data_IF_867183236648
#
_entry.id   IF_867183236648
#
_cell.length_a   1.000
_cell.length_b   1.000
_cell.length_c   1.000
_cell.angle_alpha   90.00
_cell.angle_beta   90.00
_cell.angle_gamma   90.00
#
_symmetry.space_group_name_H-M   'P 1'
#
loop_
_entity.id
_entity.type
_entity.pdbx_description
1 polymer ?
#
# COMPACT_ATOMS: atom_id res chain seq x y z
N UNK A 1 31.42 17.73 9.18
CA UNK A 1 30.42 18.55 8.30
C UNK A 1 30.12 17.33 7.13
N UNK A 2 28.72 17.03 6.83
CA UNK A 2 27.73 15.85 6.19
C UNK A 2 27.95 16.24 5.04
N UNK A 3 28.80 15.81 4.07
CA UNK A 3 28.62 16.78 2.88
C UNK A 3 27.69 16.18 2.00
N UNK A 4 26.58 17.22 1.98
CA UNK A 4 25.23 17.12 0.97
C UNK A 4 25.08 16.10 -0.12
N UNK A 5 26.76 16.32 -0.82
CA UNK A 5 26.42 15.49 -1.78
C UNK A 5 26.53 13.89 -1.66
N UNK A 6 26.92 13.47 -0.19
CA UNK A 6 26.60 11.77 -0.08
C UNK A 6 25.40 11.51 0.16
N UNK A 7 24.45 12.65 1.10
CA UNK A 7 23.00 12.40 1.33
C UNK A 7 22.41 12.30 0.05
N UNK A 8 22.65 12.88 -1.04
CA UNK A 8 22.00 13.00 -2.23
C UNK A 8 22.59 11.60 -3.68
N UNK A 9 23.50 11.00 -3.33
CA UNK A 9 23.90 9.67 -3.86
C UNK A 9 23.11 8.77 -3.11
N UNK A 10 23.19 8.46 -1.89
CA UNK A 10 22.61 7.73 -1.20
C UNK A 10 20.86 7.81 -1.43
N UNK A 11 19.82 8.91 -2.02
CA UNK A 11 18.72 8.89 -2.47
C UNK A 11 18.76 8.47 -4.02
N UNK A 12 19.52 8.67 -4.47
CA UNK A 12 19.31 8.38 -5.93
C UNK A 12 20.00 6.95 -5.70
N UNK A 13 20.76 6.44 -5.51
CA UNK A 13 20.54 4.60 -5.12
C UNK A 13 19.48 4.11 -4.37
N UNK A 14 18.48 5.03 -3.66
CA UNK A 14 17.71 4.11 -3.20
C UNK A 14 16.26 4.51 -4.46
N UNK A 15 16.04 5.42 -5.00
CA UNK A 15 15.03 5.59 -5.85
C UNK A 15 15.29 4.91 -7.49
N UNK A 16 16.73 4.74 -7.26
CA UNK A 16 17.19 3.58 -8.60
C UNK A 16 17.30 2.10 -8.31
N UNK A 17 17.28 1.44 -7.48
CA UNK A 17 16.19 0.34 -6.58
C UNK A 17 14.68 0.33 -6.70
N UNK A 18 14.10 1.41 -6.53
CA UNK A 18 12.65 1.68 -6.25
C UNK A 18 11.77 1.03 -8.00
N UNK A 19 11.93 -0.33 -8.22
CA UNK A 19 10.73 -1.21 -9.22
C UNK A 19 9.67 -0.66 -8.32
N UNK A 20 8.62 0.17 -9.00
CA UNK A 20 7.94 0.46 -8.49
C UNK A 20 6.43 -1.12 -9.37
N UNK A 21 7.18 -1.35 -8.97
CA UNK A 21 5.89 -3.00 -9.15
C UNK A 21 5.39 -3.08 -7.71
N UNK A 22 4.41 -1.61 -8.39
CA UNK A 22 2.99 -1.86 -7.07
C UNK A 22 2.68 -3.01 -6.58
N UNK A 23 2.83 -3.40 -5.25
CA UNK A 23 2.95 -4.80 -5.12
C UNK A 23 1.26 -5.08 -5.10
N UNK A 24 0.68 -5.55 -6.11
CA UNK A 24 -1.16 -5.59 -6.09
C UNK A 24 -1.22 -6.86 -5.08
N UNK A 25 -0.44 -7.45 -4.79
CA UNK A 25 -0.71 -8.71 -3.60
C UNK A 25 -0.72 -7.76 -1.81
N UNK A 26 -0.49 -7.20 -2.15
CA UNK A 26 -0.79 -6.63 -0.60
C UNK A 26 -1.58 -4.81 -0.81
N UNK A 27 -1.30 -4.17 -2.16
CA UNK A 27 -2.17 -2.90 -2.18
C UNK A 27 -3.73 -3.16 -2.99
N UNK A 28 -5.03 -2.62 -2.99
CA UNK A 28 -6.26 -2.97 -3.37
C UNK A 28 -6.55 -1.59 -3.75
N UNK A 29 -7.45 -1.36 -4.44
CA UNK A 29 -8.61 -0.33 -5.10
C UNK A 29 -9.96 -0.64 -4.83
N UNK A 30 -10.25 0.14 -4.21
CA UNK A 30 -11.54 0.52 -3.91
C UNK A 30 -12.57 0.58 -5.08
N UNK A 31 -13.63 0.04 -5.60
CA UNK A 31 -14.37 -0.25 -6.71
C UNK A 31 -15.69 0.57 -5.89
N UNK A 32 -16.42 -0.12 -5.13
CA UNK A 32 -17.63 0.33 -4.86
C UNK A 32 -17.55 0.30 -3.13
N UNK A 33 -18.22 1.35 -2.73
CA UNK A 33 -18.91 1.48 -1.12
C UNK A 33 -20.07 1.93 -0.94
N UNK A 34 -20.78 0.98 0.15
CA UNK A 34 -22.54 1.17 0.21
C UNK A 34 -22.77 0.74 1.97
N UNK A 35 -23.23 0.85 2.18
CA UNK A 35 -23.73 0.24 3.59
C UNK A 35 -22.55 0.00 4.61
N UNK A 36 -21.60 0.55 4.77
CA UNK A 36 -20.47 0.03 5.40
C UNK A 36 -19.65 -1.18 5.09
N UNK A 37 -20.27 -1.69 3.77
CA UNK A 37 -19.39 -2.62 2.77
C UNK A 37 -18.47 -1.95 1.58
N UNK A 38 -17.09 -2.10 1.33
CA UNK A 38 -16.50 -1.91 0.64
C UNK A 38 -16.05 -3.36 -0.38
N UNK A 39 -16.15 -2.85 -2.27
CA UNK A 39 -15.65 -4.20 -2.78
C UNK A 39 -14.60 -3.56 -3.22
N UNK A 40 -13.00 -4.50 -3.05
CA UNK A 40 -11.75 -4.38 -3.50
C UNK A 40 -11.24 -4.62 -4.56
N UNK A 41 -10.41 -4.69 -5.26
CA UNK A 41 -9.42 -5.30 -6.46
C UNK A 41 -8.23 -5.11 -6.33
N UNK A 42 -7.82 -6.60 -5.77
CA UNK A 42 -6.48 -6.49 -5.69
C UNK A 42 -6.28 -7.39 -4.57
N UNK A 43 -5.45 -7.24 -3.57
CA UNK A 43 -5.11 -7.60 -2.09
C UNK A 43 -5.17 -9.09 -2.78
N UNK A 44 -4.61 -9.80 -3.70
CA UNK A 44 -4.65 -11.24 -3.55
C UNK A 44 -4.04 -12.04 -2.79
N UNK A 45 -3.38 -11.52 -1.83
CA UNK A 45 -3.09 -12.29 -0.72
C UNK A 45 -4.04 -12.11 0.49
N UNK A 46 -4.78 -11.00 0.42
CA UNK A 46 -5.53 -11.05 1.82
C UNK A 46 -6.15 -12.19 2.26
N UNK A 47 -6.53 -12.53 3.61
CA UNK A 47 -7.11 -13.45 4.12
C UNK A 47 -8.29 -13.29 4.88
N UNK A 48 -9.28 -13.98 4.45
CA UNK A 48 -10.51 -13.88 4.87
C UNK A 48 -10.65 -13.31 6.80
N UNK A 49 -10.93 -12.48 7.21
CA UNK A 49 -11.15 -11.99 8.83
C UNK A 49 -9.72 -11.40 9.07
N UNK A 50 -8.36 -11.15 8.13
CA UNK A 50 -7.65 -9.71 8.42
C UNK A 50 -8.27 -8.07 8.00
N UNK A 51 -7.23 -7.87 9.44
CA UNK A 51 -8.20 -6.38 9.20
C UNK A 51 -7.11 -5.32 8.11
N UNK A 52 -8.06 -4.82 7.45
CA UNK A 52 -7.72 -3.60 6.19
C UNK A 52 -7.58 -2.36 6.98
N UNK A 53 -6.52 -1.48 6.51
CA UNK A 53 -6.86 -0.34 6.95
C UNK A 53 -6.93 0.32 6.01
N UNK A 54 -7.99 1.51 5.93
CA UNK A 54 -8.48 2.24 5.16
C UNK A 54 -7.69 3.97 5.41
N UNK A 55 -7.81 4.74 4.43
CA UNK A 55 -7.07 6.23 4.81
C UNK A 55 -8.13 6.36 5.28
N UNK A 56 -7.30 7.15 6.43
CA UNK A 56 -9.01 7.99 7.80
C UNK A 56 -9.02 7.43 8.32
N UNK A 57 -8.23 6.28 8.95
CA UNK A 57 -7.70 5.69 10.22
C UNK A 57 -8.98 4.93 10.37
N UNK A 58 -9.95 4.48 9.08
CA UNK A 58 -10.82 3.57 9.43
C UNK A 58 -10.31 1.76 9.09
N UNK A 59 -10.86 0.89 9.79
CA UNK A 59 -10.18 -0.47 9.63
C UNK A 59 -12.07 -1.30 9.58
N UNK A 60 -11.31 -2.22 7.61
CA UNK A 60 -12.24 -2.70 8.07
C UNK A 60 -11.66 -4.71 8.44
N UNK A 61 -12.89 -5.38 8.32
CA UNK A 61 -12.69 -6.67 8.05
C UNK A 61 -12.32 -7.32 6.52
N UNK A 62 -11.75 -8.39 6.16
CA UNK A 62 -11.67 -8.86 4.95
C UNK A 62 -12.57 -9.67 5.56
N UNK A 63 -14.44 -9.42 4.25
CA UNK A 63 -15.65 -10.75 3.84
C UNK A 63 -15.01 -11.06 2.65
N UNK A 64 -16.18 -12.43 2.54
CA UNK A 64 -16.00 -12.88 1.04
C UNK A 64 -16.63 -12.49 0.12
#
# INVERSE_FOLDING_TARGET
MIKAGEISEIIKRQLAGYEAEVDLQEVGRVIEVGDGIARIYGLEKAMAGELLQFPGDVVGMVLN
#
